data_IF_634594054314
#
_entry.id   IF_634594054314
#
_cell.length_a   1.000
_cell.length_b   1.000
_cell.length_c   1.000
_cell.angle_alpha   90.00
_cell.angle_beta   90.00
_cell.angle_gamma   90.00
#
_symmetry.space_group_name_H-M   'P 1'
#
loop_
_entity.id
_entity.type
_entity.pdbx_description
1 polymer ?
#
# COMPACT_ATOMS: atom_id res chain seq x y z
N UNK A 1 -9.38 4.96 15.36
CA UNK A 1 -8.16 4.32 14.54
C UNK A 1 -7.04 4.35 15.39
N UNK A 2 -5.94 3.06 14.82
CA UNK A 2 -5.59 2.32 15.45
C UNK A 2 -3.91 2.85 15.65
N UNK A 3 -3.97 4.10 15.04
CA UNK A 3 -2.53 4.65 15.03
C UNK A 3 -2.82 6.31 15.89
N UNK A 4 -3.62 6.34 16.60
CA UNK A 4 -3.57 7.61 17.24
C UNK A 4 -2.38 7.27 18.51
N UNK A 5 -1.64 6.55 18.43
CA UNK A 5 -0.25 6.09 19.16
C UNK A 5 1.09 7.49 18.10
N UNK A 6 1.54 8.52 19.00
CA UNK A 6 2.58 9.67 18.44
C UNK A 6 3.74 9.05 18.43
N UNK A 7 3.74 7.45 17.56
CA UNK A 7 5.36 7.27 16.91
C UNK A 7 5.17 5.96 16.16
N UNK A 8 3.88 5.65 15.60
CA UNK A 8 4.02 4.56 14.20
C UNK A 8 4.31 5.39 13.24
N UNK A 9 5.14 4.80 13.14
CA UNK A 9 5.84 5.25 11.29
C UNK A 9 5.57 3.71 10.31
N UNK A 10 3.98 4.86 9.85
CA UNK A 10 3.26 3.57 8.76
C UNK A 10 4.11 3.32 7.15
N UNK A 11 4.90 4.30 7.35
CA UNK A 11 5.93 3.97 6.15
C UNK A 11 7.61 3.45 6.23
N UNK A 12 7.42 2.89 7.32
CA UNK A 12 8.54 2.18 7.90
C UNK A 12 9.02 1.17 6.82
N UNK A 13 9.95 1.49 6.17
CA UNK A 13 10.68 0.38 5.17
C UNK A 13 11.65 -0.62 6.51
N UNK A 14 11.78 -2.17 6.17
CA UNK A 14 12.68 -3.40 7.00
C UNK A 14 13.77 -3.08 5.94
N UNK A 15 14.96 -3.51 6.10
CA UNK A 15 16.31 -3.61 5.62
C UNK A 15 16.11 -3.93 4.35
N UNK A 16 15.10 -4.63 3.49
CA UNK A 16 14.93 -4.96 2.04
C UNK A 16 13.72 -3.56 0.97
N UNK A 17 13.27 -2.67 2.03
CA UNK A 17 12.55 -1.65 1.87
C UNK A 17 11.09 -2.29 1.67
N UNK A 18 10.66 -3.19 2.27
CA UNK A 18 9.55 -3.00 2.42
C UNK A 18 8.84 -2.60 3.46
N UNK A 19 8.04 -1.97 3.33
CA UNK A 19 6.86 -1.13 3.94
C UNK A 19 5.45 -2.09 4.57
N UNK A 20 4.80 -1.28 5.25
CA UNK A 20 3.51 -2.39 5.87
C UNK A 20 2.86 -2.78 4.30
N UNK A 21 2.58 -1.51 3.72
CA UNK A 21 1.72 -1.49 2.48
C UNK A 21 1.89 -2.49 1.70
N UNK A 22 3.50 -2.65 1.07
CA UNK A 22 4.26 -3.68 0.50
C UNK A 22 4.01 -4.90 0.57
N UNK A 23 3.76 -5.12 1.90
CA UNK A 23 3.87 -6.74 2.14
C UNK A 23 2.07 -6.97 2.43
N UNK A 24 1.35 -6.23 2.80
CA UNK A 24 -0.21 -6.20 2.30
C UNK A 24 -0.59 -6.36 0.88
N UNK A 25 0.20 -6.10 0.41
CA UNK A 25 -0.29 -5.95 -1.40
C UNK A 25 0.22 -7.15 -1.53
N UNK A 26 1.64 -7.26 -1.56
CA UNK A 26 2.40 -8.98 -1.79
C UNK A 26 1.69 -10.04 -1.26
N UNK A 27 0.87 -10.18 -0.23
CA UNK A 27 -0.12 -11.33 0.48
C UNK A 27 -1.56 -10.99 0.00
N UNK A 28 -1.66 -10.17 -0.71
CA UNK A 28 -3.34 -9.41 -1.17
C UNK A 28 -4.29 -9.54 0.21
N UNK A 29 -3.65 -9.13 0.99
CA UNK A 29 -4.62 -8.42 2.74
C UNK A 29 -5.49 -7.66 2.32
N UNK A 30 -6.52 -7.38 1.66
CA UNK A 30 -6.90 -6.32 1.07
C UNK A 30 -7.44 -5.32 2.46
N UNK A 31 -8.48 -6.40 3.50
CA UNK A 31 -8.74 -5.28 4.50
C UNK A 31 -7.43 -4.56 5.03
N UNK A 32 -6.21 -5.21 5.04
CA UNK A 32 -4.96 -4.45 5.80
C UNK A 32 -4.79 -3.70 4.61
N UNK A 33 -4.62 -3.39 3.62
CA UNK A 33 -4.67 -2.50 2.45
C UNK A 33 -5.24 -0.91 2.89
N UNK A 34 -6.93 -1.67 3.55
CA UNK A 34 -7.90 -0.39 3.55
C UNK A 34 -7.47 0.15 4.82
N UNK A 35 -7.21 -0.28 5.65
CA UNK A 35 -6.89 0.46 7.02
C UNK A 35 -5.86 1.08 7.04
N UNK A 36 -4.60 0.27 6.04
CA UNK A 36 -3.74 1.63 5.84
C UNK A 36 -4.01 2.66 5.09
N UNK A 37 -4.89 2.72 4.52
CA UNK A 37 -4.89 3.81 3.07
C UNK A 37 -5.98 4.54 3.50
N UNK A 38 -6.56 4.63 4.94
CA UNK A 38 -7.22 5.37 5.74
C UNK A 38 -6.42 6.71 6.34
N UNK A 39 -5.36 6.66 6.08
CA UNK A 39 -4.52 7.18 6.73
C UNK A 39 -3.47 8.49 5.90
N UNK A 40 -3.81 9.25 5.79
CA UNK A 40 -3.45 10.78 4.35
C UNK A 40 -1.89 10.25 4.62
N UNK A 41 -1.20 9.95 5.69
CA UNK A 41 0.33 9.98 5.42
C UNK A 41 0.97 8.66 4.79
N UNK A 42 0.26 7.86 4.16
CA UNK A 42 1.15 6.65 3.69
C UNK A 42 1.08 7.10 2.09
N UNK A 43 2.09 6.36 1.57
CA UNK A 43 2.79 6.46 0.69
C UNK A 43 2.46 5.71 0.09
N UNK A 44 1.57 5.49 -1.12
CA UNK A 44 1.52 4.29 -1.88
C UNK A 44 2.33 3.81 -2.57
N UNK A 45 2.73 4.84 -3.02
CA UNK A 45 3.94 4.72 -4.43
C UNK A 45 5.03 4.26 -4.01
N UNK A 46 5.36 4.34 -2.66
CA UNK A 46 6.88 3.86 -2.08
C UNK A 46 7.13 2.40 -2.49
N UNK A 47 8.60 2.37 -3.22
CA UNK A 47 8.89 0.92 -3.54
C UNK A 47 10.10 0.47 -2.70
N UNK A 48 10.27 -0.55 -3.10
CA UNK A 48 11.46 -2.01 -2.27
C UNK A 48 12.63 -1.52 -2.76
N UNK A 49 13.56 -1.94 -2.45
CA UNK A 49 14.83 -1.95 -2.77
C UNK A 49 15.31 -2.25 -3.98
N UNK A 50 14.11 -3.25 -4.76
CA UNK A 50 14.24 -3.74 -6.06
C UNK A 50 13.02 -3.00 -6.98
N UNK A 51 13.03 -2.17 -6.57
CA UNK A 51 11.78 -1.38 -7.47
C UNK A 51 10.01 -1.42 -7.63
N UNK A 52 9.78 -2.45 -6.84
CA UNK A 52 8.44 -3.25 -7.06
C UNK A 52 7.76 -2.05 -5.81
N UNK A 53 6.56 -1.22 -6.21
CA UNK A 53 5.44 -0.42 -6.17
C UNK A 53 4.19 -1.74 -5.05
N UNK A 54 3.54 -1.42 -4.49
CA UNK A 54 2.50 -2.25 -3.94
C UNK A 54 1.96 -2.67 -4.99
N UNK A 55 1.79 -1.35 -5.80
CA UNK A 55 0.33 -2.15 -7.46
C UNK A 55 1.35 -3.54 -8.03
N UNK A 56 2.56 -2.80 -8.41
CA UNK A 56 3.34 -4.13 -8.57
C UNK A 56 3.26 -5.59 -7.99
N UNK A 57 3.73 -5.35 -6.95
CA UNK A 57 3.75 -7.01 -6.35
C UNK A 57 2.05 -7.49 -6.35
N UNK A 58 1.25 -7.17 -5.83
CA UNK A 58 -0.45 -7.27 -6.13
C UNK A 58 -0.43 -7.65 -7.15
N UNK A 59 -0.02 -7.10 -8.94
CA UNK A 59 -0.11 -7.90 -10.03
C UNK A 59 0.94 -8.71 -10.43
N UNK A 60 1.87 -8.34 -10.13
CA UNK A 60 2.98 -9.65 -10.02
C UNK A 60 2.32 -11.29 -9.57
N UNK A 61 2.09 -11.07 -8.15
CA UNK A 61 1.21 -12.59 -7.54
C UNK A 61 -0.39 -12.73 -7.49
N UNK A 62 -0.79 -11.98 -8.65
CA UNK A 62 -1.98 -12.15 -8.89
C UNK A 62 -3.06 -13.67 -9.13
N UNK A 63 -2.02 -14.40 -9.20
CA UNK A 63 -2.38 -15.65 -9.45
C UNK A 63 -3.44 -16.45 -8.83
N UNK A 64 -3.35 -15.60 -7.37
CA UNK A 64 -4.03 -15.84 -6.16
C UNK A 64 -5.05 -14.89 -5.84
N UNK A 65 -6.13 -13.95 -6.24
CA UNK A 65 -7.15 -13.62 -4.85
C UNK A 65 -6.21 -12.18 -4.90
N UNK A 66 -5.80 -11.24 -5.42
CA UNK A 66 -5.04 -10.24 -5.44
C UNK A 66 -5.49 -8.98 -6.04
N UNK A 67 -6.75 -9.21 -6.74
CA UNK A 67 -7.83 -8.32 -7.66
C UNK A 67 -8.25 -7.44 -6.39
N UNK A 68 -8.73 -7.69 -5.62
CA UNK A 68 -8.96 -6.55 -4.81
C UNK A 68 -8.64 -5.53 -4.28
N UNK A 69 -6.92 -5.93 -3.78
CA UNK A 69 -6.06 -5.14 -3.81
C UNK A 69 -5.30 -4.50 -4.89
N UNK A 70 -5.62 -4.62 -5.89
CA UNK A 70 -5.08 -4.00 -7.25
C UNK A 70 -6.19 -3.06 -7.32
N UNK A 71 -7.80 -3.05 -7.17
CA UNK A 71 -8.47 -1.94 -7.42
C UNK A 71 -8.61 -1.05 -5.78
N UNK A 72 -8.47 -1.61 -5.00
CA UNK A 72 -8.31 -0.99 -3.66
C UNK A 72 -7.19 0.43 -4.06
N UNK A 73 -6.05 -0.05 -4.47
CA UNK A 73 -5.01 0.62 -4.97
C UNK A 73 -4.64 1.75 -5.86
N UNK A 74 -5.64 1.21 -7.49
CA UNK A 74 -5.72 2.18 -8.18
C UNK A 74 -6.98 2.66 -7.88
N UNK A 75 -8.13 2.86 -6.82
CA UNK A 75 -8.82 3.77 -6.31
C UNK A 75 -8.15 5.16 -5.72
N UNK A 76 -6.95 4.64 -4.81
CA UNK A 76 -6.37 5.43 -4.40
C UNK A 76 -5.78 6.50 -5.39
N UNK A 77 -4.89 5.71 -5.73
CA UNK A 77 -3.69 6.22 -7.10
C UNK A 77 -4.89 7.10 -7.60
N UNK A 78 -5.93 6.72 -8.15
CA UNK A 78 -7.11 8.04 -9.28
C UNK A 78 -7.21 8.73 -8.35
N UNK A 79 -7.35 8.81 -6.86
CA UNK A 79 -8.08 10.06 -6.33
C UNK A 79 -6.78 11.42 -6.15
N UNK A 80 -5.32 11.23 -6.38
CA UNK A 80 -4.58 11.81 -6.48
C UNK A 80 -4.65 12.98 -7.28
N UNK A 81 -4.87 11.96 -8.48
CA UNK A 81 -4.76 13.07 -9.67
C UNK A 81 -6.32 14.02 -9.97
N UNK A 82 -7.63 13.69 -9.17
CA UNK A 82 -8.28 14.60 -9.45
C UNK A 82 -8.25 15.75 -8.41
N UNK A 83 -7.61 15.78 -7.46
CA UNK A 83 -7.89 16.72 -6.14
C UNK A 83 -6.92 17.56 -5.99
N UNK A 84 -5.48 17.58 -7.12
CA UNK A 84 -4.38 18.50 -7.12
C UNK A 84 -4.69 19.57 -8.46
N UNK A 85 -6.14 20.19 -8.62
CA UNK A 85 -5.87 21.67 -9.42
C UNK A 85 -6.96 22.55 -8.92
#
# INVERSE_FOLDING_TARGET
MLLEEDGVEVNKANNQGYTPLLLAAEFGHSEVVKILLEEDVVDVDMADNHGFTPLLLAAEEAKCGHSEVVKILLEEDGLEGVIQR
#
